data_IF_038954870251
#
_entry.id   IF_038954870251
#
_cell.length_a   1.000
_cell.length_b   1.000
_cell.length_c   1.000
_cell.angle_alpha   90.00
_cell.angle_beta   90.00
_cell.angle_gamma   90.00
#
_symmetry.space_group_name_H-M   'P 1'
#
loop_
_entity.id
_entity.type
_entity.pdbx_description
1 polymer ?
#
# COMPACT_ATOMS: atom_id res chain seq x y z
N UNK A 1 -9.06 -0.37 36.77
CA UNK A 1 -9.55 1.07 36.58
C UNK A 1 -8.75 2.19 36.48
N UNK A 2 -7.77 2.81 35.70
CA UNK A 2 -6.30 3.91 35.70
C UNK A 2 -7.17 4.39 34.52
N UNK A 3 -7.74 5.90 34.87
CA UNK A 3 -8.38 6.82 33.66
C UNK A 3 -7.14 7.57 33.55
N UNK A 4 -6.21 7.51 32.39
CA UNK A 4 -5.28 8.01 31.84
C UNK A 4 -6.23 9.54 31.32
N UNK A 5 -6.38 11.03 31.73
CA UNK A 5 -6.81 12.06 31.58
C UNK A 5 -5.59 12.15 30.59
N UNK A 6 -5.80 12.52 28.77
CA UNK A 6 -4.69 13.47 28.18
C UNK A 6 -5.43 14.63 27.74
N UNK A 7 -5.34 15.63 28.23
CA UNK A 7 -5.42 17.09 27.75
C UNK A 7 -5.25 17.90 26.59
N UNK A 8 -6.05 18.00 25.72
CA UNK A 8 -5.84 18.55 24.44
C UNK A 8 -4.97 19.96 24.37
N UNK A 9 -3.76 20.10 23.49
CA UNK A 9 -3.33 21.12 22.57
C UNK A 9 -2.75 20.97 21.84
N UNK A 10 -4.73 20.93 20.47
CA UNK A 10 -3.03 20.83 19.24
C UNK A 10 -3.80 21.82 18.15
N UNK A 11 -3.65 22.95 18.00
CA UNK A 11 -3.50 23.60 16.84
C UNK A 11 -3.68 23.39 15.25
N UNK A 12 -4.83 23.13 14.75
CA UNK A 12 -4.93 22.20 13.38
C UNK A 12 -5.14 23.22 11.95
N UNK A 13 -3.88 23.34 11.20
CA UNK A 13 -4.39 24.31 10.16
C UNK A 13 -4.99 23.45 9.13
N UNK A 14 -6.02 23.70 8.59
CA UNK A 14 -6.96 23.58 7.35
C UNK A 14 -6.01 23.53 6.39
N UNK A 15 -5.74 21.96 5.68
CA UNK A 15 -5.42 21.47 4.41
C UNK A 15 -6.50 20.82 3.96
N UNK A 16 -6.67 21.32 2.92
CA UNK A 16 -8.17 20.76 1.85
C UNK A 16 -7.23 19.40 0.90
N UNK A 17 -7.46 18.32 0.81
CA UNK A 17 -6.97 17.78 -0.29
C UNK A 17 -8.10 17.31 -1.14
N UNK A 18 -7.95 17.84 -2.78
CA UNK A 18 -8.22 17.32 -3.76
C UNK A 18 -8.16 15.72 -3.79
N UNK A 19 -9.73 14.77 -4.41
CA UNK A 19 -10.01 13.35 -4.50
C UNK A 19 -9.83 13.54 -6.15
N UNK A 20 -8.93 12.86 -6.81
CA UNK A 20 -9.34 11.99 -8.13
C UNK A 20 -9.21 10.63 -8.40
N UNK A 21 -10.10 10.20 -8.42
CA UNK A 21 -10.24 8.95 -8.46
C UNK A 21 -8.75 7.64 -9.10
N UNK A 22 -8.39 6.70 -8.97
CA UNK A 22 -8.09 5.58 -8.84
C UNK A 22 -7.99 4.93 -7.52
N UNK A 23 -8.64 3.59 -7.72
CA UNK A 23 -8.28 2.88 -6.80
C UNK A 23 -6.95 2.36 -6.15
N UNK A 24 -6.78 3.54 -5.14
CA UNK A 24 -5.28 3.55 -5.01
C UNK A 24 -5.20 2.57 -3.80
N UNK A 25 -3.66 3.05 -3.04
CA UNK A 25 -3.40 2.54 -1.73
C UNK A 25 -3.93 2.90 -0.51
N UNK A 26 -5.13 4.00 -0.47
CA UNK A 26 -6.08 4.83 0.19
C UNK A 26 -7.78 3.79 0.23
N UNK A 27 -8.15 2.94 -0.80
CA UNK A 27 -8.79 2.44 -1.15
C UNK A 27 -8.74 1.24 -0.17
N UNK A 28 -7.42 0.89 -0.03
CA UNK A 28 -6.67 -0.36 0.85
C UNK A 28 -7.18 0.07 2.16
N UNK A 29 -6.46 0.92 2.97
CA UNK A 29 -6.74 1.56 4.01
C UNK A 29 -7.61 1.68 4.39
N UNK A 30 -9.04 2.38 3.65
CA UNK A 30 -10.23 2.81 3.96
C UNK A 30 -11.16 1.28 4.11
N UNK A 31 -10.80 0.60 3.21
CA UNK A 31 -11.85 -0.64 3.91
C UNK A 31 -10.95 -1.51 5.19
N UNK A 32 -9.73 -1.47 4.81
CA UNK A 32 -9.12 -2.21 6.65
C UNK A 32 -9.61 -1.18 7.37
N UNK A 33 -9.51 0.25 7.82
CA UNK A 33 -10.48 0.92 8.63
C UNK A 33 -11.67 0.58 8.67
N UNK A 34 -12.12 0.57 7.98
CA UNK A 34 -14.03 0.18 7.91
C UNK A 34 -13.88 -1.01 8.57
N UNK A 35 -13.01 -2.28 8.48
CA UNK A 35 -13.58 -3.51 8.75
C UNK A 35 -13.35 -3.59 10.25
N UNK A 36 -11.83 -2.68 10.77
CA UNK A 36 -11.48 -2.82 12.29
C UNK A 36 -12.33 -1.89 13.37
N UNK A 37 -13.42 -0.58 12.33
CA UNK A 37 -14.17 -0.03 13.20
C UNK A 37 -15.21 -1.10 13.12
N UNK A 38 -15.91 -1.54 12.30
CA UNK A 38 -17.16 -2.71 12.58
C UNK A 38 -16.64 -3.82 13.81
N UNK A 39 -15.56 -4.39 13.32
CA UNK A 39 -15.07 -5.82 14.31
C UNK A 39 -14.80 -5.27 15.35
N UNK A 40 -14.35 -3.51 16.19
CA UNK A 40 -13.74 -3.41 17.34
C UNK A 40 -14.95 -2.30 17.74
N UNK A 41 -16.13 -1.98 16.75
CA UNK A 41 -17.07 -1.15 17.29
C UNK A 41 -16.30 0.45 17.60
N UNK A 42 -15.35 0.78 16.91
CA UNK A 42 -14.41 1.74 16.98
C UNK A 42 -15.82 3.32 16.61
N UNK A 43 -15.33 4.16 17.48
CA UNK A 43 -16.04 5.58 17.21
C UNK A 43 -15.51 6.18 16.50
N UNK A 44 -16.14 7.51 16.09
CA UNK A 44 -15.63 7.96 14.93
C UNK A 44 -14.49 9.16 15.28
N UNK A 45 -14.55 9.31 16.24
CA UNK A 45 -12.91 9.66 16.67
C UNK A 45 -12.02 9.15 16.65
N UNK A 46 -12.23 7.54 17.22
CA UNK A 46 -10.85 6.74 17.41
C UNK A 46 -10.39 6.02 16.03
N UNK A 47 -11.87 6.39 14.93
CA UNK A 47 -11.16 6.11 13.31
C UNK A 47 -10.57 7.41 13.00
N UNK A 48 -10.71 8.19 13.54
CA UNK A 48 -10.32 9.53 12.93
C UNK A 48 -8.48 9.47 13.12
N UNK A 49 -8.38 9.14 14.50
CA UNK A 49 -7.10 8.90 15.01
C UNK A 49 -6.14 7.94 14.46
N UNK A 50 -6.74 6.70 14.21
CA UNK A 50 -6.10 5.65 13.39
C UNK A 50 -6.26 6.30 12.00
N UNK A 51 -6.89 6.69 11.36
CA UNK A 51 -6.29 7.13 9.90
C UNK A 51 -5.24 8.32 9.65
N UNK A 52 -5.22 9.13 10.62
CA UNK A 52 -4.30 10.26 10.82
C UNK A 52 -2.77 9.11 11.08
N UNK A 53 -2.74 8.06 12.06
CA UNK A 53 -1.52 7.40 12.17
C UNK A 53 -0.91 6.50 11.42
N UNK A 54 -2.04 6.47 10.54
CA UNK A 54 -1.75 5.65 9.26
C UNK A 54 -1.00 6.47 7.66
N UNK A 55 -1.76 7.60 7.64
CA UNK A 55 -1.36 8.61 7.22
C UNK A 55 0.06 9.44 7.63
N UNK A 56 0.69 9.84 8.60
CA UNK A 56 1.92 10.04 9.50
C UNK A 56 2.65 8.81 8.79
N UNK A 57 2.30 7.49 9.29
CA UNK A 57 3.16 6.38 8.89
C UNK A 57 3.75 6.29 7.13
N UNK A 58 2.63 6.66 6.35
CA UNK A 58 2.67 6.79 5.39
C UNK A 58 3.81 7.54 4.75
N UNK A 59 4.00 8.50 5.33
CA UNK A 59 4.39 10.19 5.13
C UNK A 59 6.09 9.69 5.65
N UNK A 60 6.34 8.89 6.34
CA UNK A 60 7.69 8.80 7.16
C UNK A 60 8.01 7.30 6.22
N UNK A 61 7.58 6.19 6.06
CA UNK A 61 7.48 5.20 5.14
C UNK A 61 8.37 6.10 3.60
N UNK A 62 7.50 6.56 3.08
CA UNK A 62 7.78 7.95 2.28
C UNK A 62 9.53 8.15 1.93
N UNK A 63 9.83 9.09 3.22
CA UNK A 63 10.45 9.59 3.62
C UNK A 63 11.97 8.50 3.38
N UNK A 64 11.85 7.40 4.10
CA UNK A 64 12.64 6.54 4.79
C UNK A 64 13.02 5.37 3.16
N UNK A 65 12.15 5.26 2.21
CA UNK A 65 12.16 4.78 1.05
C UNK A 65 13.28 5.60 0.21
N UNK A 66 12.78 6.96 0.40
CA UNK A 66 13.97 7.85 -1.06
C UNK A 66 15.43 7.91 -0.34
N UNK A 67 15.30 8.02 1.45
CA UNK A 67 16.44 8.03 1.87
C UNK A 67 17.27 6.65 1.61
N UNK A 68 16.74 5.98 1.97
CA UNK A 68 17.87 4.47 1.82
C UNK A 68 17.75 4.44 0.19
N UNK A 69 17.32 4.46 -0.69
CA UNK A 69 17.50 4.51 -2.05
C UNK A 69 18.33 5.70 -2.54
N UNK A 70 18.25 6.49 -1.93
CA UNK A 70 19.82 7.36 -2.25
C UNK A 70 21.31 7.35 -1.70
N UNK A 71 20.85 6.31 -0.12
CA UNK A 71 21.98 5.43 0.31
C UNK A 71 22.77 4.02 -0.40
N UNK A 72 21.67 3.38 -1.63
CA UNK A 72 22.41 2.80 -2.18
C UNK A 72 23.03 2.98 -3.21
N UNK A 73 21.71 4.31 -4.20
CA UNK A 73 22.76 5.33 -5.25
C UNK A 73 23.92 4.97 -5.26
N UNK A 74 24.39 5.66 -4.13
CA UNK A 74 25.78 6.51 -3.72
C UNK A 74 26.71 5.51 -3.76
N UNK A 75 26.51 3.99 -3.46
CA UNK A 75 27.38 3.06 -3.71
C UNK A 75 27.43 2.20 -4.68
N UNK A 76 26.40 2.59 -5.44
CA UNK A 76 26.49 2.26 -7.01
C UNK A 76 27.39 2.92 -8.14
N UNK A 77 28.31 2.10 -9.14
CA UNK A 77 28.96 3.03 -10.20
C UNK A 77 27.67 3.33 -11.12
N UNK A 78 27.89 3.70 -12.01
CA UNK A 78 27.09 4.66 -13.12
C UNK A 78 26.86 3.38 -14.29
N UNK A 79 27.12 2.35 -13.90
CA UNK A 79 26.58 1.08 -14.87
C UNK A 79 26.06 0.33 -14.37
N UNK A 80 26.46 0.32 -13.08
CA UNK A 80 25.31 -0.39 -11.77
C UNK A 80 24.06 0.03 -11.97
N UNK A 81 24.06 1.64 -11.68
CA UNK A 81 22.95 2.54 -11.47
C UNK A 81 21.90 2.67 -12.77
N UNK A 82 22.35 2.37 -13.74
CA UNK A 82 21.77 2.04 -15.20
C UNK A 82 21.17 0.64 -15.44
N UNK A 83 21.54 -0.30 -14.93
CA UNK A 83 21.22 -1.79 -14.32
C UNK A 83 19.77 -1.66 -13.91
N UNK A 84 20.13 -1.16 -12.52
CA UNK A 84 19.05 -0.45 -11.37
C UNK A 84 17.83 0.10 -11.80
N UNK A 85 18.36 1.40 -12.63
CA UNK A 85 16.95 2.08 -13.17
C UNK A 85 16.19 0.89 -14.87
N UNK A 86 16.47 0.08 -15.38
CA UNK A 86 16.09 -0.63 -16.18
C UNK A 86 15.53 -1.97 -15.12
N UNK A 87 16.00 -2.00 -14.56
CA UNK A 87 15.47 -3.29 -13.32
C UNK A 87 14.07 -2.46 -12.68
N UNK A 88 13.98 -0.93 -12.08
CA UNK A 88 12.95 -0.44 -11.31
C UNK A 88 11.48 -0.44 -12.73
N UNK A 89 12.23 -0.03 -14.03
CA UNK A 89 11.07 0.11 -15.06
C UNK A 89 10.63 -1.28 -15.42
N UNK A 90 11.36 -2.09 -15.38
CA UNK A 90 10.77 -3.64 -15.97
C UNK A 90 9.84 -3.90 -15.16
N UNK A 91 10.35 -3.74 -13.77
CA UNK A 91 9.34 -4.38 -12.19
C UNK A 91 7.76 -3.06 -12.58
N UNK A 92 8.14 -1.98 -12.98
CA UNK A 92 6.95 -1.24 -13.35
C UNK A 92 5.87 -1.69 -13.93
N UNK A 93 6.58 -1.82 -15.46
CA UNK A 93 5.82 -2.33 -17.04
C UNK A 93 5.48 -3.97 -16.41
N UNK A 94 5.80 -4.73 -15.44
CA UNK A 94 5.21 -6.15 -15.39
C UNK A 94 3.76 -5.95 -13.88
N UNK A 95 4.17 -4.80 -12.99
CA UNK A 95 2.98 -4.38 -12.48
C UNK A 95 2.05 -4.06 -13.00
N UNK A 96 2.15 -3.21 -13.98
CA UNK A 96 0.93 -2.68 -14.93
C UNK A 96 0.57 -4.04 -15.96
N UNK A 97 0.89 -4.30 -16.35
CA UNK A 97 0.82 -5.35 -17.33
C UNK A 97 -0.17 -6.21 -16.47
N UNK A 98 0.37 -6.93 -15.28
CA UNK A 98 -0.28 -7.97 -14.20
C UNK A 98 -1.75 -7.37 -13.37
N UNK A 99 -2.00 -5.63 -13.69
CA UNK A 99 -2.77 -5.03 -12.78
C UNK A 99 -3.94 -4.95 -13.91
N UNK A 100 -3.08 -4.66 -16.01
CA UNK A 100 -4.28 -5.14 -16.70
C UNK A 100 -5.02 -5.94 -17.13
N UNK A 101 -4.10 -7.20 -16.77
CA UNK A 101 -5.28 -8.36 -16.30
C UNK A 101 -5.93 -9.19 -15.59
N UNK A 102 -5.71 -8.60 -14.31
CA UNK A 102 -6.96 -8.27 -13.47
C UNK A 102 -7.97 -7.79 -13.54
N UNK A 103 -7.70 -6.32 -14.24
CA UNK A 103 -8.66 -5.69 -14.55
C UNK A 103 -10.01 -6.12 -15.60
N UNK A 104 -8.89 -7.28 -16.87
CA UNK A 104 -10.11 -7.59 -17.75
C UNK A 104 -9.69 -9.28 -17.34
N UNK A 105 -10.24 -9.62 -16.05
CA UNK A 105 -10.38 -10.59 -15.56
C UNK A 105 -9.28 -11.99 -16.01
N UNK A 106 -8.47 -11.94 -16.96
CA UNK A 106 -7.92 -12.81 -17.78
C UNK A 106 -6.71 -13.35 -16.62
N UNK A 107 -6.42 -12.58 -15.20
CA UNK A 107 -5.24 -13.54 -14.48
C UNK A 107 -6.52 -14.46 -13.68
N UNK A 108 -7.57 -14.13 -13.32
CA UNK A 108 -8.35 -14.75 -12.46
C UNK A 108 -8.70 -16.58 -13.51
N UNK A 109 -8.92 -16.24 -14.56
CA UNK A 109 -8.92 -17.59 -15.62
C UNK A 109 -7.52 -18.64 -15.09
N UNK A 110 -6.25 -17.69 -15.64
CA UNK A 110 -5.27 -18.34 -15.95
C UNK A 110 -4.65 -18.94 -14.63
N UNK A 111 -5.40 -18.70 -13.21
CA UNK A 111 -5.09 -19.25 -12.10
C UNK A 111 -5.96 -20.47 -11.36
N UNK A 112 -7.06 -20.30 -12.10
CA UNK A 112 -8.09 -21.33 -11.93
C UNK A 112 -7.94 -22.68 -12.63
N UNK A 113 -7.08 -22.56 -13.92
CA UNK A 113 -6.48 -23.52 -14.79
C UNK A 113 -5.28 -24.02 -14.09
N UNK A 114 -4.45 -23.33 -13.45
CA UNK A 114 -3.36 -23.45 -13.00
C UNK A 114 -3.76 -24.91 -12.11
N UNK A 115 -4.24 -24.42 -11.11
CA UNK A 115 -5.30 -24.92 -10.00
C UNK A 115 -5.82 -25.88 -10.03
N UNK A 116 -6.48 -26.01 -11.43
CA UNK A 116 -6.87 -27.24 -12.10
C UNK A 116 -5.87 -28.34 -12.17
N UNK A 117 -4.80 -27.82 -12.93
CA UNK A 117 -3.80 -28.92 -13.34
C UNK A 117 -2.89 -29.77 -11.88
N UNK A 118 -2.58 -28.53 -11.93
CA UNK A 118 -1.93 -29.01 -10.40
C UNK A 118 -2.79 -30.13 -9.39
N UNK A 119 -3.82 -30.10 -9.23
CA UNK A 119 -4.87 -30.97 -8.97
C UNK A 119 -5.14 -32.11 -9.63
N UNK A 120 -4.74 -32.32 -10.72
CA UNK A 120 -4.59 -33.09 -11.58
C UNK A 120 -3.39 -34.13 -11.78
N UNK A 121 -2.17 -33.33 -11.52
CA UNK A 121 -0.86 -33.81 -11.40
C UNK A 121 -0.79 -34.44 -10.27
N UNK A 122 -1.11 -34.08 -9.13
CA UNK A 122 -1.44 -34.77 -7.75
C UNK A 122 -2.46 -35.94 -7.31
N UNK A 123 -2.96 -36.52 -8.39
CA UNK A 123 -4.05 -37.55 -8.46
C UNK A 123 -3.46 -38.58 -9.32
N UNK A 124 -2.44 -38.44 -9.96
CA UNK A 124 -1.62 -39.62 -10.38
C UNK A 124 -0.36 -39.79 -9.39
#
# INVERSE_FOLDING_TARGET
MKKFLIALLVSAPLIASAGSGKKSHDDYQERYLQHIQKNLSLTEAQTKEINQIFNEHRDEMRALRERTQSRVDAILDSSQREAMADMRENRRDHWEKRKGKHEHGEGRREGREHKKQRKADHAE
#
